data_IF_742280522399
#
_entry.id   IF_742280522399
#
_cell.length_a   1.000
_cell.length_b   1.000
_cell.length_c   1.000
_cell.angle_alpha   90.00
_cell.angle_beta   90.00
_cell.angle_gamma   90.00
#
_symmetry.space_group_name_H-M   'P 1'
#
loop_
_entity.id
_entity.type
_entity.pdbx_description
1 polymer ?
#
# COMPACT_ATOMS: atom_id res chain seq x y z
N UNK A 1 8.95 6.03 -0.27
CA UNK A 1 9.07 5.38 0.06
C UNK A 1 10.70 5.88 -0.08
N UNK A 2 11.46 5.29 0.72
CA UNK A 2 12.78 5.16 0.49
C UNK A 2 13.58 4.25 0.53
N UNK A 3 14.71 3.96 -0.57
CA UNK A 3 15.83 3.10 -0.78
C UNK A 3 16.84 3.06 -0.38
N UNK A 4 17.65 2.57 0.55
CA UNK A 4 19.10 2.55 1.21
C UNK A 4 20.32 1.78 0.65
N UNK A 5 21.57 2.30 0.25
CA UNK A 5 22.59 1.64 -0.18
C UNK A 5 22.75 0.64 0.25
N UNK A 6 23.90 -0.54 0.10
CA UNK A 6 23.83 -1.83 0.82
C UNK A 6 24.48 -1.79 1.91
N UNK A 7 25.66 -1.25 2.21
CA UNK A 7 26.12 -0.94 3.34
C UNK A 7 25.95 0.56 4.25
N UNK A 8 24.44 0.85 4.45
CA UNK A 8 24.08 1.52 5.34
C UNK A 8 24.18 1.59 6.68
N UNK A 9 24.77 2.20 7.30
CA UNK A 9 24.42 1.82 8.84
C UNK A 9 23.49 0.97 9.42
N UNK A 10 23.74 -0.15 10.11
CA UNK A 10 23.07 -1.10 10.74
C UNK A 10 21.92 -0.65 11.59
N UNK A 11 22.19 0.93 12.32
CA UNK A 11 22.08 1.29 13.34
C UNK A 11 20.65 1.98 12.87
N UNK A 12 19.23 1.42 13.20
CA UNK A 12 18.23 1.71 12.62
C UNK A 12 17.98 3.46 12.65
N UNK A 13 17.93 4.07 11.12
CA UNK A 13 17.28 5.05 11.31
C UNK A 13 16.04 5.34 11.43
N UNK A 14 15.15 5.95 12.12
CA UNK A 14 13.54 6.80 11.68
C UNK A 14 13.83 8.33 11.05
N UNK A 15 13.13 8.79 10.51
CA UNK A 15 13.53 9.34 9.45
C UNK A 15 12.15 10.46 9.92
N UNK A 16 11.61 11.04 10.89
CA UNK A 16 10.37 11.65 11.21
C UNK A 16 10.76 13.37 10.49
N UNK A 17 10.40 13.72 9.47
CA UNK A 17 10.12 14.84 9.12
C UNK A 17 9.14 15.67 9.16
N UNK A 18 8.74 16.50 10.36
CA UNK A 18 7.44 17.34 10.70
C UNK A 18 7.77 18.76 9.84
N UNK A 19 7.39 19.05 8.89
CA UNK A 19 6.83 20.37 8.27
C UNK A 19 6.18 20.89 7.22
N UNK A 20 5.77 21.82 7.60
CA UNK A 20 4.44 22.36 6.90
C UNK A 20 4.52 22.54 5.42
N UNK A 21 5.89 22.60 5.07
CA UNK A 21 6.32 23.26 3.59
C UNK A 21 7.61 22.64 3.25
N UNK A 22 8.02 22.19 2.10
CA UNK A 22 9.21 21.96 1.40
C UNK A 22 10.10 20.52 2.39
N UNK A 23 8.95 19.62 2.61
CA UNK A 23 9.29 18.09 3.42
C UNK A 23 10.12 17.17 2.71
N UNK A 24 10.25 17.52 1.16
CA UNK A 24 11.08 16.41 0.39
C UNK A 24 12.57 17.06 0.26
N UNK A 25 13.01 18.53 0.39
CA UNK A 25 14.42 19.67 0.39
C UNK A 25 15.07 19.27 1.68
N UNK A 26 13.85 19.21 2.59
CA UNK A 26 14.26 19.13 3.89
C UNK A 26 14.53 17.80 4.49
N UNK A 27 14.16 16.57 4.12
CA UNK A 27 14.24 15.53 4.25
C UNK A 27 15.83 15.22 3.41
N UNK A 28 16.00 15.29 2.36
CA UNK A 28 17.64 15.25 1.49
C UNK A 28 18.38 15.69 2.41
N UNK A 29 17.99 17.25 3.19
CA UNK A 29 19.22 18.02 4.03
C UNK A 29 19.59 17.07 4.93
N UNK A 30 18.23 16.38 5.72
CA UNK A 30 18.86 15.93 6.80
C UNK A 30 19.22 14.64 6.30
N UNK A 31 19.19 13.14 5.17
CA UNK A 31 19.95 12.44 5.23
C UNK A 31 21.08 13.14 4.68
N UNK A 32 21.88 14.29 4.36
CA UNK A 32 22.93 14.65 3.89
C UNK A 32 24.00 14.97 5.42
N UNK A 33 22.76 15.67 5.60
CA UNK A 33 23.86 15.99 7.43
C UNK A 33 24.43 15.51 8.75
N UNK A 34 22.95 14.47 8.67
CA UNK A 34 23.39 12.99 9.57
C UNK A 34 23.79 11.71 9.13
N UNK A 35 24.18 11.32 7.74
CA UNK A 35 24.87 10.29 7.28
C UNK A 35 25.32 10.64 6.24
N UNK A 36 26.30 11.65 5.88
CA UNK A 36 26.96 11.80 4.83
C UNK A 36 26.85 11.37 3.09
N UNK A 37 25.35 10.85 3.30
CA UNK A 37 24.89 10.53 1.94
C UNK A 37 24.10 11.63 1.01
N UNK A 38 24.13 11.18 -0.27
CA UNK A 38 23.24 12.23 -0.95
C UNK A 38 21.91 11.85 -1.25
N UNK A 39 21.20 12.02 -1.41
CA UNK A 39 19.03 11.56 -1.94
C UNK A 39 18.74 12.03 -2.69
N UNK A 40 18.03 11.73 -3.87
CA UNK A 40 17.26 12.02 -4.89
C UNK A 40 16.49 11.51 -4.94
N UNK A 41 15.44 11.90 -5.31
CA UNK A 41 14.47 11.10 -6.06
C UNK A 41 14.29 10.50 -7.37
N UNK A 42 13.65 9.69 -7.99
CA UNK A 42 14.04 9.05 -8.59
C UNK A 42 12.65 7.65 -9.15
N UNK A 43 12.34 7.21 -10.29
CA UNK A 43 11.74 6.39 -10.55
C UNK A 43 12.35 5.36 -10.60
N UNK A 44 11.77 4.35 -9.69
CA UNK A 44 12.26 3.10 -9.10
C UNK A 44 11.31 1.65 -9.33
N UNK A 45 11.86 0.67 -10.18
CA UNK A 45 11.07 -0.51 -9.89
C UNK A 45 10.93 -1.22 -8.54
N UNK A 46 10.02 -1.62 -8.16
CA UNK A 46 9.92 -1.80 -6.84
C UNK A 46 8.25 -3.41 -6.52
N UNK A 47 8.77 -4.00 -6.17
CA UNK A 47 8.15 -5.35 -5.89
C UNK A 47 7.03 -4.58 -5.04
N UNK A 48 5.59 -5.37 -5.85
CA UNK A 48 4.33 -5.06 -5.84
C UNK A 48 3.52 -6.48 -5.48
N UNK A 49 1.95 -6.08 -4.85
CA UNK A 49 1.61 -7.38 -5.13
C UNK A 49 0.09 -6.34 -5.99
N UNK A 50 -0.34 -7.09 -6.74
CA UNK A 50 -1.35 -6.51 -7.95
C UNK A 50 -2.54 -7.36 -7.79
N UNK A 51 -3.67 -6.38 -7.39
CA UNK A 51 -5.10 -7.04 -7.47
C UNK A 51 -5.35 -7.43 -8.50
N UNK A 52 -6.11 -8.52 -9.43
CA UNK A 52 -7.01 -8.65 -10.02
C UNK A 52 -7.74 -9.59 -10.20
N UNK A 53 -8.74 -9.80 -10.98
CA UNK A 53 -10.05 -10.54 -11.09
C UNK A 53 -10.00 -11.84 -11.47
N UNK A 54 -10.18 -12.97 -10.91
CA UNK A 54 -9.58 -14.28 -10.83
C UNK A 54 -11.21 -14.58 -11.63
N UNK A 55 -12.38 -15.06 -11.15
CA UNK A 55 -13.71 -15.25 -11.46
C UNK A 55 -14.48 -13.70 -11.89
N UNK A 56 -14.85 -13.88 -12.62
CA UNK A 56 -16.11 -12.18 -13.29
C UNK A 56 -17.29 -12.80 -12.55
N UNK A 57 -17.70 -11.75 -12.46
CA UNK A 57 -19.15 -11.49 -12.11
C UNK A 57 -19.30 -11.87 -10.55
N UNK A 58 -18.72 -12.06 -9.68
CA UNK A 58 -18.93 -11.99 -8.43
C UNK A 58 -19.04 -10.97 -8.35
N UNK A 59 -18.53 -9.66 -7.77
CA UNK A 59 -18.99 -8.42 -7.50
C UNK A 59 -20.15 -7.89 -7.68
N UNK A 60 -20.68 -8.10 -6.73
CA UNK A 60 -22.47 -7.44 -7.37
C UNK A 60 -22.22 -5.49 -7.39
N UNK A 61 -22.45 -4.80 -8.53
CA UNK A 61 -22.76 -3.18 -7.86
C UNK A 61 -23.66 -2.48 -6.32
N UNK A 62 -22.72 -2.00 -6.22
CA UNK A 62 -23.69 -1.22 -5.08
C UNK A 62 -24.81 -0.56 -5.39
N UNK A 63 -25.78 -0.91 -4.76
CA UNK A 63 -26.64 -0.03 -5.01
C UNK A 63 -27.07 1.20 -3.82
N UNK A 64 -26.37 1.22 -2.91
CA UNK A 64 -26.14 2.58 -2.21
C UNK A 64 -26.02 3.22 -2.82
N UNK A 65 -26.40 4.79 -1.97
CA UNK A 65 -26.09 6.30 -2.53
C UNK A 65 -24.75 7.34 -1.55
N UNK A 66 -24.31 6.67 -0.38
CA UNK A 66 -23.26 6.88 0.80
C UNK A 66 -21.78 6.02 0.70
N UNK A 67 -21.03 6.61 0.12
CA UNK A 67 -19.80 5.89 -0.01
C UNK A 67 -19.08 6.21 1.72
N UNK A 68 -19.22 5.32 2.24
CA UNK A 68 -18.15 4.58 3.59
C UNK A 68 -17.46 3.37 4.07
N UNK A 69 -16.67 3.56 4.78
CA UNK A 69 -15.58 2.56 5.14
C UNK A 69 -16.32 2.60 6.81
N UNK A 70 -17.04 1.19 7.21
CA UNK A 70 -17.21 1.14 8.86
C UNK A 70 -16.45 0.00 9.12
N UNK A 71 -15.93 -0.33 10.11
CA UNK A 71 -15.32 -0.67 10.99
C UNK A 71 -17.18 -1.98 11.92
N UNK A 72 -17.42 -3.04 11.61
CA UNK A 72 -18.29 -3.84 12.80
C UNK A 72 -17.90 -5.08 13.10
N UNK A 73 -17.98 -5.57 13.94
CA UNK A 73 -18.00 -7.00 14.47
C UNK A 73 -16.51 -7.72 13.40
N UNK A 74 -15.34 -6.84 13.68
CA UNK A 74 -13.92 -7.48 12.76
C UNK A 74 -13.85 -7.22 11.46
N UNK A 75 -14.99 -6.88 11.26
CA UNK A 75 -15.01 -6.65 9.43
C UNK A 75 -14.86 -5.50 9.02
N UNK A 76 -14.02 -5.18 8.00
CA UNK A 76 -13.61 -3.57 7.72
C UNK A 76 -15.13 -3.59 6.52
N UNK A 77 -15.62 -2.85 6.31
CA UNK A 77 -17.15 -2.97 5.62
C UNK A 77 -17.40 -2.02 4.79
N UNK A 78 -16.76 -2.10 3.39
CA UNK A 78 -16.58 -1.06 2.34
C UNK A 78 -18.19 -0.88 1.39
N UNK A 79 -18.89 0.29 1.37
CA UNK A 79 -20.15 -0.10 1.22
C UNK A 79 -19.77 1.82 0.30
N UNK A 80 -20.49 1.48 -1.30
CA UNK A 80 -20.33 2.06 -2.54
C UNK A 80 -19.03 2.73 -2.85
N UNK A 81 -17.77 1.66 -2.57
CA UNK A 81 -16.61 1.82 -3.09
C UNK A 81 -16.09 1.29 -3.78
N UNK A 82 -15.07 1.88 -5.21
CA UNK A 82 -14.56 1.49 -5.98
C UNK A 82 -13.41 0.06 -5.02
N UNK A 83 -12.85 -0.98 -5.55
CA UNK A 83 -12.05 -1.78 -5.44
C UNK A 83 -10.56 -1.44 -4.93
N UNK A 84 -10.58 0.12 -5.82
CA UNK A 84 -9.08 0.76 -5.27
C UNK A 84 -9.32 0.77 -3.94
N UNK A 85 -9.94 1.48 -3.54
CA UNK A 85 -10.19 1.49 -2.16
C UNK A 85 -9.42 0.91 -1.17
N UNK A 86 -9.75 -0.49 -1.88
CA UNK A 86 -9.12 -1.41 -0.73
C UNK A 86 -7.62 -1.78 -0.80
N UNK A 87 -7.36 -1.39 -1.95
CA UNK A 87 -5.91 -1.71 -2.58
C UNK A 87 -4.88 -0.43 -1.81
N UNK A 88 -5.68 0.76 -1.86
CA UNK A 88 -5.12 1.80 -1.09
C UNK A 88 -5.28 1.89 0.27
N UNK A 89 -6.62 1.46 0.96
CA UNK A 89 -6.55 0.96 2.27
C UNK A 89 -5.42 -0.04 3.08
N UNK A 90 -5.26 -0.76 2.21
CA UNK A 90 -4.08 -1.93 2.38
C UNK A 90 -2.85 -1.30 2.31
N UNK A 91 -2.44 -0.65 1.55
CA UNK A 91 -0.88 0.04 1.07
C UNK A 91 -0.63 0.83 2.55
N UNK A 92 -2.22 1.30 2.65
CA UNK A 92 -1.79 2.89 4.04
C UNK A 92 -1.23 2.22 5.01
N UNK A 93 -2.67 1.41 5.64
CA UNK A 93 -2.37 0.87 6.76
C UNK A 93 -1.93 -0.18 7.14
N UNK A 94 -1.73 -0.64 5.75
CA UNK A 94 -0.12 -2.38 6.48
C UNK A 94 0.68 -2.46 6.09
N UNK A 95 0.88 -0.80 5.30
CA UNK A 95 2.04 -1.31 4.22
C UNK A 95 2.86 -1.66 3.63
N UNK A 96 1.89 -2.61 3.06
CA UNK A 96 2.24 -3.66 1.83
C UNK A 96 1.29 -3.21 0.31
N UNK A 97 2.32 -3.04 -0.75
CA UNK A 97 2.13 -2.06 -1.48
C UNK A 97 1.22 -2.83 -2.48
N UNK A 98 0.46 -2.56 -2.42
CA UNK A 98 -1.16 -3.18 -2.85
C UNK A 98 -1.64 -2.25 -4.17
N UNK A 99 -1.49 -2.66 -5.48
CA UNK A 99 -1.82 -2.09 -6.81
C UNK A 99 -3.63 -2.72 -7.33
N UNK A 100 -4.45 -1.54 -7.39
CA UNK A 100 -5.53 -2.04 -8.65
C UNK A 100 -5.99 -2.50 -10.07
N UNK A 101 -5.61 -3.72 -10.29
CA UNK A 101 -5.36 -3.92 -11.93
C UNK A 101 -6.54 -4.98 -12.23
N UNK A 102 -7.30 -4.90 -11.03
CA UNK A 102 -8.78 -5.51 -11.70
C UNK A 102 -9.92 -4.76 -12.81
N UNK A 103 -9.43 -3.79 -13.15
CA UNK A 103 -9.99 -2.97 -14.29
C UNK A 103 -11.49 -2.89 -13.97
N UNK A 104 -12.14 -3.22 -12.74
CA UNK A 104 -13.44 -3.53 -12.50
C UNK A 104 -13.94 -1.55 -12.49
N UNK A 105 -15.07 -1.66 -13.18
CA UNK A 105 -15.70 -0.51 -13.36
C UNK A 105 -16.96 -0.17 -12.53
N UNK A 106 -16.85 1.25 -11.93
CA UNK A 106 -17.52 1.44 -10.80
C UNK A 106 -17.65 0.87 -8.93
N UNK A 107 -18.50 0.98 -8.49
CA UNK A 107 -18.08 0.81 -7.03
C UNK A 107 -19.18 -0.49 -6.42
N UNK A 108 -18.80 -0.73 -5.08
CA UNK A 108 -19.84 -2.12 -4.96
C UNK A 108 -19.60 -2.23 -3.77
N UNK A 109 -20.68 -2.97 -3.40
CA UNK A 109 -20.41 -3.11 -1.36
C UNK A 109 -19.74 -4.63 -0.82
N UNK A 110 -18.99 -4.47 -0.30
CA UNK A 110 -17.90 -5.42 0.36
C UNK A 110 -17.56 -5.36 1.35
N UNK A 111 -17.09 -6.38 2.08
CA UNK A 111 -16.66 -6.59 3.09
C UNK A 111 -15.39 -7.59 3.38
N UNK A 112 -14.36 -7.07 4.01
CA UNK A 112 -12.99 -7.80 4.14
C UNK A 112 -12.86 -8.30 5.98
N UNK A 113 -12.28 -9.16 6.18
CA UNK A 113 -11.89 -9.57 7.90
C UNK A 113 -10.83 -10.06 7.64
N UNK A 114 -10.26 -9.34 8.50
CA UNK A 114 -8.19 -8.61 8.74
C UNK A 114 -8.48 -9.48 10.06
N UNK A 115 -7.25 -10.28 10.56
CA UNK A 115 -7.00 -10.65 11.83
C UNK A 115 -5.99 -9.38 12.34
N UNK A 116 -6.65 -8.21 12.52
CA UNK A 116 -6.22 -7.43 13.20
C UNK A 116 -5.25 -7.32 14.40
N UNK A 117 -5.14 -8.93 15.19
CA UNK A 117 -4.65 -8.91 16.54
C UNK A 117 -3.77 -10.21 16.31
N UNK A 118 -3.64 -10.19 15.54
CA UNK A 118 -2.07 -10.77 14.92
C UNK A 118 -0.48 -9.66 14.90
N UNK A 119 0.56 -9.81 15.74
CA UNK A 119 1.63 -9.35 15.32
C UNK A 119 2.38 -9.90 13.97
N UNK A 120 1.87 -10.81 13.27
CA UNK A 120 2.85 -11.57 12.19
C UNK A 120 1.94 -10.47 11.08
N UNK A 121 2.84 -10.04 10.35
CA UNK A 121 2.98 -9.00 9.11
C UNK A 121 2.07 -9.61 8.24
N UNK A 122 1.18 -8.91 7.61
CA UNK A 122 0.02 -9.44 6.41
C UNK A 122 0.69 -10.13 5.49
N UNK A 123 0.49 -11.28 5.22
CA UNK A 123 1.49 -12.21 4.30
C UNK A 123 0.62 -12.34 2.54
N UNK A 124 0.91 -13.00 1.64
CA UNK A 124 0.17 -13.47 0.41
C UNK A 124 -0.83 -14.29 0.69
N UNK A 125 -1.32 -15.57 1.15
CA UNK A 125 -1.45 -16.26 1.56
C UNK A 125 -2.72 -15.95 2.27
N UNK A 126 -2.86 -14.62 3.45
CA UNK A 126 -4.24 -14.22 4.24
C UNK A 126 -4.62 -13.35 3.42
N UNK A 127 -3.67 -12.18 2.30
CA UNK A 127 -4.52 -11.27 1.19
C UNK A 127 -5.36 -12.22 0.27
N UNK A 128 -4.65 -13.41 -0.53
CA UNK A 128 -5.69 -14.09 -1.25
C UNK A 128 -7.23 -14.82 -0.63
N UNK A 129 -6.80 -15.79 0.72
CA UNK A 129 -7.56 -15.74 1.50
C UNK A 129 -9.41 -14.39 1.34
N UNK A 130 -8.47 -13.66 1.83
CA UNK A 130 -9.60 -12.52 2.44
C UNK A 130 -10.31 -11.74 1.05
N UNK A 131 -9.48 -11.56 -1.00
CA UNK A 131 -10.01 -11.42 -1.27
C UNK A 131 -10.69 -12.25 -2.55
N UNK A 132 -10.13 -13.48 -2.38
CA UNK A 132 -10.52 -14.92 -2.68
C UNK A 132 -12.55 -14.82 -2.81
N UNK A 133 -12.76 -14.26 -1.73
CA UNK A 133 -14.51 -14.54 -1.58
C UNK A 133 -14.76 -13.81 -2.53
N UNK A 134 -14.65 -12.61 -3.36
CA UNK A 134 -15.00 -12.10 -4.25
C UNK A 134 -14.71 -12.36 -5.54
N UNK A 135 -14.21 -13.23 -6.35
CA UNK A 135 -13.49 -13.61 -7.60
C UNK A 135 -12.25 -13.01 -7.35
N UNK A 136 -11.65 -12.17 -7.09
CA UNK A 136 -10.36 -11.72 -6.65
C UNK A 136 -9.52 -12.87 -6.35
N UNK A 137 -8.35 -11.90 -7.32
CA UNK A 137 -6.50 -12.90 -6.58
C UNK A 137 -5.50 -11.49 -6.28
N UNK A 138 -4.43 -12.38 -5.88
CA UNK A 138 -3.25 -11.20 -5.40
C UNK A 138 -2.11 -12.04 -5.96
N UNK A 139 -1.85 -11.69 -6.99
CA UNK A 139 -0.30 -11.61 -7.44
C UNK A 139 1.14 -10.72 -7.44
N UNK A 140 2.01 -11.44 -7.54
CA UNK A 140 3.59 -10.64 -7.57
C UNK A 140 3.52 -10.09 -8.87
N UNK A 141 4.13 -9.27 -8.53
CA UNK A 141 4.09 -7.83 -9.72
C UNK A 141 5.63 -6.79 -9.18
N UNK A 142 5.56 -5.84 -10.48
CA UNK A 142 6.48 -4.54 -10.02
C UNK A 142 5.62 -3.48 -10.86
N UNK A 143 5.91 -2.59 -10.07
CA UNK A 143 5.79 -1.30 -10.43
C UNK A 143 6.43 0.01 -10.14
N UNK A 144 6.68 0.89 -11.28
CA UNK A 144 7.55 2.19 -10.98
C UNK A 144 7.38 2.58 -10.22
N UNK A 145 7.79 3.42 -9.00
CA UNK A 145 7.42 4.23 -7.74
C UNK A 145 8.36 5.21 -7.73
N UNK A 146 7.63 6.65 -7.78
CA UNK A 146 8.89 7.69 -7.12
C UNK A 146 9.13 7.43 -5.70
N UNK A 147 10.55 7.18 -5.28
CA UNK A 147 11.15 7.19 -4.41
C UNK A 147 12.62 7.66 -4.47
N UNK A 148 12.73 8.20 -2.94
CA UNK A 148 14.28 8.44 -2.89
C UNK A 148 15.08 7.49 -2.43
N UNK A 149 16.27 8.09 -3.53
CA UNK A 149 17.33 6.83 -3.50
C UNK A 149 17.72 7.43 -2.48
N UNK A 150 18.75 6.95 -1.87
CA UNK A 150 20.27 7.40 -1.06
C UNK A 150 21.33 6.91 -1.52
N UNK A 151 22.38 7.80 -2.04
CA UNK A 151 23.42 7.26 -2.73
C UNK A 151 24.49 7.49 -1.45
N UNK A 152 25.55 7.29 -1.78
CA UNK A 152 26.77 6.80 -1.10
C UNK A 152 27.65 8.42 -1.84
N UNK A 153 28.34 9.29 -1.26
CA UNK A 153 29.65 10.29 -1.45
C UNK A 153 30.63 9.01 -2.01
#
# INVERSE_FOLDING_TARGET
DVVMPEMSPTNHYDFLVTVKKQSAERLREAVEKKTGFTADWQDQEADVWLLKVQTPNVLQPSTNTDSRIEFKNGYLIFKHMPIGALAQFISEKLKLPLEDQTELPGVYDYAVSFNWNTREPMNEATLKQVVGKYGLTVVAGKSTRHMMVVHRK
#
